data_IF_301367551227
#
_entry.id   IF_301367551227
#
_cell.length_a   1.000
_cell.length_b   1.000
_cell.length_c   1.000
_cell.angle_alpha   90.00
_cell.angle_beta   90.00
_cell.angle_gamma   90.00
#
_symmetry.space_group_name_H-M   'P 1'
#
loop_
_entity.id
_entity.type
_entity.pdbx_description
1 polymer ?
#
# COMPACT_ATOMS: atom_id res chain seq x y z
N UNK A 1 25.93 14.45 1.97
CA UNK A 1 24.93 15.27 3.13
C UNK A 1 25.85 15.52 4.55
N UNK A 2 26.86 14.60 4.78
CA UNK A 2 27.49 14.72 6.24
C UNK A 2 28.40 15.83 6.18
N UNK A 3 28.95 15.97 4.91
CA UNK A 3 30.62 16.54 4.34
C UNK A 3 30.61 18.17 5.62
N UNK A 4 29.82 18.90 5.55
CA UNK A 4 29.18 20.21 6.16
C UNK A 4 29.62 19.38 7.93
N UNK A 5 29.43 18.49 8.86
CA UNK A 5 29.58 18.27 9.49
C UNK A 5 31.44 17.48 10.16
N UNK A 6 32.34 17.62 9.00
CA UNK A 6 33.63 17.04 8.58
C UNK A 6 33.89 18.12 7.90
N UNK A 7 34.45 18.89 8.13
CA UNK A 7 34.77 20.06 6.92
C UNK A 7 36.39 20.15 6.37
N UNK A 8 36.95 19.32 7.77
CA UNK A 8 38.53 18.63 7.08
C UNK A 8 38.78 17.50 6.85
N UNK A 9 38.04 16.70 6.25
CA UNK A 9 38.41 15.20 5.75
C UNK A 9 37.72 14.95 4.64
N UNK A 10 37.90 14.27 3.62
CA UNK A 10 37.80 13.85 2.57
C UNK A 10 36.33 12.99 2.67
N UNK A 11 35.19 13.07 2.21
CA UNK A 11 33.57 12.53 2.16
C UNK A 11 34.27 10.79 2.30
N UNK A 12 35.42 10.50 1.71
CA UNK A 12 35.65 8.63 1.48
C UNK A 12 36.27 8.67 3.64
N UNK A 13 36.73 9.49 4.24
CA UNK A 13 36.73 9.37 5.72
C UNK A 13 35.68 9.77 6.36
N UNK A 14 34.99 9.98 6.22
CA UNK A 14 33.56 10.80 6.89
C UNK A 14 32.52 9.26 7.80
N UNK A 15 32.82 8.64 8.90
CA UNK A 15 32.39 7.56 9.12
C UNK A 15 30.98 7.34 9.79
N UNK A 16 30.04 7.61 8.68
CA UNK A 16 28.80 7.88 8.62
C UNK A 16 28.39 6.90 6.94
N UNK A 17 27.98 5.42 7.28
CA UNK A 17 27.35 5.08 6.65
C UNK A 17 25.67 4.81 6.48
N UNK A 18 25.24 4.02 5.94
CA UNK A 18 23.51 3.17 5.72
C UNK A 18 23.54 1.91 5.98
N UNK A 19 22.63 1.33 6.38
CA UNK A 19 21.88 0.25 6.37
C UNK A 19 20.41 0.24 5.81
N UNK A 20 20.36 -0.08 4.41
CA UNK A 20 18.78 -0.31 3.94
C UNK A 20 18.05 -1.23 5.20
N UNK A 21 16.71 -0.54 5.48
CA UNK A 21 15.68 -1.11 6.11
C UNK A 21 15.54 -3.13 5.04
N UNK A 22 14.78 -4.09 6.16
CA UNK A 22 14.78 -4.90 5.13
C UNK A 22 13.12 -5.77 5.73
N UNK A 23 12.87 -6.75 5.47
CA UNK A 23 11.67 -7.10 5.84
C UNK A 23 11.44 -8.72 5.80
N UNK A 24 11.02 -9.71 6.77
CA UNK A 24 11.38 -10.99 7.32
C UNK A 24 10.15 -11.31 6.43
N UNK A 25 10.59 -12.99 5.91
CA UNK A 25 9.91 -13.95 5.50
C UNK A 25 8.37 -13.85 5.56
N UNK A 26 8.28 -14.17 6.80
CA UNK A 26 7.21 -13.89 7.56
C UNK A 26 6.14 -13.45 7.51
N UNK A 27 6.07 -12.18 6.30
CA UNK A 27 5.58 -11.72 5.47
C UNK A 27 4.87 -12.16 4.26
N UNK A 28 5.51 -13.13 3.61
CA UNK A 28 5.24 -14.20 2.68
C UNK A 28 3.64 -14.88 2.91
N UNK A 29 2.73 -14.81 2.08
CA UNK A 29 1.37 -15.21 2.41
C UNK A 29 1.98 -16.80 1.82
N UNK A 30 1.07 -17.68 2.11
CA UNK A 30 1.06 -19.38 2.02
C UNK A 30 1.94 -19.49 0.75
N UNK A 31 0.20 -19.16 -0.35
CA UNK A 31 0.16 -19.05 -1.48
C UNK A 31 1.70 -19.02 -2.21
N UNK A 32 2.53 -17.93 -2.08
CA UNK A 32 3.49 -16.87 -2.66
C UNK A 32 4.77 -18.12 -1.82
N UNK A 33 4.78 -18.57 -0.53
CA UNK A 33 6.08 -19.00 0.00
C UNK A 33 5.50 -20.70 -0.64
N UNK A 34 4.43 -21.79 -0.68
CA UNK A 34 4.39 -22.76 -2.06
C UNK A 34 4.74 -22.33 -3.07
N UNK A 35 4.61 -20.87 -3.86
CA UNK A 35 4.77 -21.14 -4.95
C UNK A 35 6.52 -21.00 -5.21
N UNK A 36 7.09 -20.23 -4.28
CA UNK A 36 8.80 -20.04 -4.29
C UNK A 36 9.41 -21.15 -3.67
N UNK A 37 8.70 -21.76 -2.94
CA UNK A 37 9.80 -23.91 -2.56
C UNK A 37 9.63 -24.48 -4.52
N UNK A 38 8.73 -24.44 -4.88
CA UNK A 38 8.58 -25.40 -5.88
C UNK A 38 9.23 -24.74 -7.17
N UNK A 39 9.56 -23.44 -7.40
CA UNK A 39 10.08 -23.11 -8.36
C UNK A 39 11.70 -22.39 -7.97
N UNK A 40 12.00 -21.88 -6.71
CA UNK A 40 13.24 -21.79 -6.89
C UNK A 40 13.79 -22.78 -5.66
N UNK A 41 13.62 -23.44 -4.81
CA UNK A 41 13.59 -24.50 -4.10
C UNK A 41 13.02 -24.16 -2.58
N UNK A 42 13.32 -25.17 -1.45
CA UNK A 42 12.25 -25.00 -0.17
C UNK A 42 13.66 -24.07 0.52
N UNK A 43 14.81 -24.04 0.12
CA UNK A 43 15.60 -23.32 1.03
C UNK A 43 15.80 -22.02 0.79
N UNK A 44 15.01 -21.33 -0.35
CA UNK A 44 14.76 -20.55 -0.76
C UNK A 44 15.09 -19.09 0.23
N UNK A 45 14.62 -19.20 1.44
CA UNK A 45 14.79 -18.40 2.71
C UNK A 45 15.86 -18.18 3.35
N UNK A 46 16.92 -18.95 2.54
CA UNK A 46 18.72 -18.94 3.65
C UNK A 46 19.67 -18.39 2.25
N UNK A 47 19.10 -18.21 0.82
CA UNK A 47 19.33 -17.58 -0.16
C UNK A 47 19.31 -16.61 -0.74
N UNK A 48 18.65 -15.51 0.18
CA UNK A 48 18.14 -14.32 -0.06
C UNK A 48 19.37 -13.23 -0.93
N UNK A 49 20.63 -13.41 -0.73
CA UNK A 49 22.22 -12.70 -1.33
C UNK A 49 22.57 -13.32 -2.65
N UNK A 50 22.07 -14.37 -2.82
CA UNK A 50 22.55 -15.41 -4.34
C UNK A 50 21.16 -14.86 -5.40
N UNK A 51 21.47 -13.87 -6.12
CA UNK A 51 20.93 -13.69 -7.25
C UNK A 51 20.49 -14.19 -8.61
N UNK A 52 22.25 -15.28 -8.51
CA UNK A 52 21.36 -16.49 -9.59
C UNK A 52 20.28 -17.49 -9.14
N UNK A 53 20.06 -17.69 -7.86
CA UNK A 53 19.07 -18.13 -7.77
C UNK A 53 17.74 -17.35 -8.09
N UNK A 54 17.55 -16.48 -7.29
CA UNK A 54 16.55 -15.94 -7.85
C UNK A 54 16.04 -15.80 -9.46
N UNK A 55 16.95 -15.65 -10.31
CA UNK A 55 16.85 -16.02 -11.46
C UNK A 55 15.93 -16.67 -11.94
N UNK A 56 15.49 -17.85 -11.61
CA UNK A 56 14.89 -18.75 -11.79
C UNK A 56 13.24 -17.97 -11.21
N UNK A 57 13.04 -17.39 -11.09
CA UNK A 57 11.64 -16.35 -10.55
C UNK A 57 10.96 -15.79 -12.13
N UNK A 58 12.04 -15.76 -13.12
CA UNK A 58 11.84 -14.82 -14.59
C UNK A 58 11.57 -16.27 -15.26
N UNK A 59 11.30 -17.73 -14.68
CA UNK A 59 10.72 -19.17 -15.71
C UNK A 59 9.87 -19.32 -14.91
N UNK A 60 9.05 -18.72 -13.84
CA UNK A 60 7.91 -18.96 -13.07
C UNK A 60 6.57 -19.02 -14.17
N UNK A 61 5.44 -19.59 -14.71
CA UNK A 61 4.66 -19.00 -15.14
C UNK A 61 3.93 -17.72 -14.76
N UNK A 62 3.50 -16.59 -15.41
CA UNK A 62 2.34 -15.90 -15.03
C UNK A 62 1.17 -16.22 -14.39
N UNK A 63 0.48 -17.28 -15.03
CA UNK A 63 -0.78 -18.26 -14.34
C UNK A 63 -0.81 -18.45 -13.07
N UNK A 64 0.46 -19.01 -12.72
CA UNK A 64 0.66 -19.20 -11.65
C UNK A 64 0.82 -18.13 -10.29
N UNK A 65 1.97 -17.62 -11.01
CA UNK A 65 1.61 -15.92 -9.73
C UNK A 65 0.29 -15.43 -9.85
N UNK A 66 -0.24 -15.07 -10.87
CA UNK A 66 -2.11 -14.97 -11.12
C UNK A 66 -2.47 -15.95 -10.40
N UNK A 67 -2.61 -16.35 -10.25
CA UNK A 67 -3.67 -17.85 -9.25
C UNK A 67 -3.30 -17.76 -7.86
N UNK A 68 -1.98 -17.66 -7.55
CA UNK A 68 -1.33 -17.11 -6.23
C UNK A 68 -2.54 -16.34 -5.66
N UNK A 69 -2.03 -15.15 -6.51
CA UNK A 69 -3.20 -13.65 -6.09
C UNK A 69 -4.03 -13.73 -5.66
N UNK A 70 -5.10 -13.90 -6.72
CA UNK A 70 -6.11 -14.17 -6.69
C UNK A 70 -6.88 -15.38 -5.42
N UNK A 71 -6.12 -15.68 -5.02
CA UNK A 71 -6.31 -17.01 -3.60
C UNK A 71 -6.13 -15.89 -2.87
N UNK A 72 -4.99 -15.13 -2.51
CA UNK A 72 -4.68 -13.77 -1.47
C UNK A 72 -5.48 -12.83 -1.62
N UNK A 73 -5.94 -12.25 -3.14
CA UNK A 73 -7.31 -11.17 -3.00
C UNK A 73 -8.98 -11.96 -2.51
N UNK A 74 -8.92 -13.08 -2.65
CA UNK A 74 -9.97 -13.71 -2.42
C UNK A 74 -10.33 -13.51 -1.02
N UNK A 75 -9.20 -14.68 -0.42
CA UNK A 75 -9.23 -14.45 1.20
C UNK A 75 -9.30 -13.01 1.94
N UNK A 76 -8.66 -12.39 1.34
CA UNK A 76 -8.55 -10.63 1.69
C UNK A 76 -9.93 -10.11 1.86
N UNK A 77 -11.10 -10.55 0.72
CA UNK A 77 -12.17 -10.35 0.84
C UNK A 77 -13.04 -10.66 1.65
N UNK A 78 -12.52 -12.29 1.49
CA UNK A 78 -13.17 -12.74 3.09
C UNK A 78 -13.14 -12.23 4.19
N UNK A 79 -11.74 -11.81 4.66
CA UNK A 79 -11.48 -11.34 6.10
C UNK A 79 -12.20 -10.22 6.15
N UNK A 80 -11.80 -9.17 5.20
CA UNK A 80 -12.50 -7.83 5.45
C UNK A 80 -14.35 -8.20 5.78
N UNK A 81 -14.76 -8.57 4.86
CA UNK A 81 -16.56 -9.02 5.04
C UNK A 81 -16.69 -9.18 6.31
N UNK A 82 -15.82 -10.53 7.00
CA UNK A 82 -16.45 -11.08 8.46
C UNK A 82 -16.00 -9.51 9.25
N UNK A 83 -14.20 -9.33 9.10
CA UNK A 83 -14.30 -7.72 10.11
C UNK A 83 -15.12 -6.55 9.97
N UNK A 84 -15.62 -6.52 8.69
CA UNK A 84 -16.26 -4.75 8.85
C UNK A 84 -17.83 -5.35 9.28
N UNK A 85 -18.13 -6.71 9.64
CA UNK A 85 -19.65 -7.37 9.80
C UNK A 85 -19.50 -6.93 11.29
N UNK A 86 -18.12 -7.28 11.91
CA UNK A 86 -18.07 -7.32 13.51
C UNK A 86 -18.08 -6.10 13.83
N UNK A 87 -17.09 -5.11 13.41
CA UNK A 87 -17.17 -3.58 13.52
C UNK A 87 -18.05 -2.90 13.51
N UNK A 88 -19.12 -3.30 12.60
CA UNK A 88 -20.21 -2.53 12.03
C UNK A 88 -21.77 -3.25 13.18
N UNK A 89 -21.76 -4.13 13.15
CA UNK A 89 -22.44 -4.91 14.15
C UNK A 89 -22.07 -4.40 16.06
N UNK A 90 -21.04 -4.52 16.52
CA UNK A 90 -20.20 -3.27 17.54
C UNK A 90 -21.20 -2.75 17.84
N UNK A 91 -21.38 -1.90 16.61
CA UNK A 91 -22.16 0.10 16.93
C UNK A 91 -23.45 -0.30 16.68
N UNK A 92 -24.03 -1.39 16.64
CA UNK A 92 -25.61 -1.69 16.57
C UNK A 92 -26.08 -0.99 15.25
N UNK A 93 -25.21 -1.56 14.00
CA UNK A 93 -26.24 -1.10 12.38
C UNK A 93 -26.97 -2.66 12.53
N UNK A 94 -27.89 -2.09 11.77
CA UNK A 94 -28.89 -3.01 11.66
C UNK A 94 -28.16 -4.49 10.70
N UNK A 95 -28.65 -5.56 10.86
CA UNK A 95 -27.98 -6.53 9.52
C UNK A 95 -28.38 -6.32 8.27
N UNK A 96 -29.90 -5.98 7.71
CA UNK A 96 -30.17 -5.76 6.52
C UNK A 96 -28.84 -4.92 5.79
N UNK A 97 -27.71 -3.47 6.43
CA UNK A 97 -27.28 -2.47 6.54
C UNK A 97 -25.96 -3.10 6.38
N UNK A 98 -25.66 -4.10 7.19
CA UNK A 98 -24.18 -4.69 6.87
C UNK A 98 -24.26 -5.53 6.22
N UNK A 99 -25.25 -6.55 6.02
CA UNK A 99 -25.19 -7.27 4.65
C UNK A 99 -25.10 -6.52 3.39
N UNK A 100 -25.67 -5.49 3.18
CA UNK A 100 -25.18 -4.40 1.89
C UNK A 100 -24.15 -4.35 2.17
N UNK A 101 -24.01 -3.35 2.87
CA UNK A 101 -21.91 -3.20 2.87
C UNK A 101 -20.90 -3.91 2.39
N UNK A 102 -21.19 -5.17 3.15
CA UNK A 102 -19.98 -6.11 2.93
C UNK A 102 -20.20 -6.91 1.54
N UNK A 103 -21.81 -6.82 1.01
CA UNK A 103 -21.66 -7.92 -0.31
C UNK A 103 -20.89 -6.79 -1.48
N UNK A 104 -20.55 -5.64 -1.37
CA UNK A 104 -20.47 -4.92 -2.33
C UNK A 104 -19.44 -4.56 -2.65
N UNK A 105 -18.01 -5.48 -1.62
CA UNK A 105 -16.70 -5.84 -2.29
C UNK A 105 -16.94 -7.13 -3.32
N UNK A 106 -15.88 -6.44 -4.42
CA UNK A 106 -15.41 -7.93 -5.19
C UNK A 106 -14.10 -8.05 -5.57
N UNK A 107 -13.43 -9.58 -5.46
CA UNK A 107 -12.61 -9.99 -5.61
C UNK A 107 -12.14 -9.53 -6.87
N UNK A 108 -12.59 -9.52 -7.93
CA UNK A 108 -12.63 -9.58 -9.48
C UNK A 108 -12.14 -7.54 -9.73
N UNK A 109 -12.72 -6.43 -8.79
CA UNK A 109 -12.19 -5.30 -8.84
C UNK A 109 -11.07 -4.94 -8.48
N UNK A 110 -10.83 -3.98 -8.90
CA UNK A 110 -9.15 -3.51 -9.13
C UNK A 110 -9.14 -3.09 -7.68
N UNK A 111 -8.58 -3.63 -6.56
CA UNK A 111 -8.39 -3.46 -5.04
C UNK A 111 -6.64 -2.18 -4.75
N UNK A 112 -7.06 -1.22 -4.23
CA UNK A 112 -5.83 -0.16 -4.34
C UNK A 112 -6.14 0.11 -2.78
N UNK A 113 -4.91 -0.45 -1.91
CA UNK A 113 -4.70 -0.73 -0.90
C UNK A 113 -4.02 0.66 -0.11
N UNK A 114 -4.48 1.58 0.70
CA UNK A 114 -3.70 2.48 1.54
C UNK A 114 -3.39 1.85 3.13
N UNK A 115 -2.41 1.76 3.53
CA UNK A 115 -2.44 0.83 4.96
C UNK A 115 -1.19 1.47 5.60
N UNK A 116 -1.42 2.49 6.80
CA UNK A 116 0.04 3.16 7.02
C UNK A 116 -0.68 3.95 8.30
N UNK A 117 0.69 4.59 9.33
CA UNK A 117 -0.12 5.66 10.03
C UNK A 117 -0.50 6.67 9.44
N UNK A 118 -2.12 6.98 10.14
CA UNK A 118 -2.80 8.16 9.26
C UNK A 118 -1.56 9.46 10.33
N UNK A 119 -1.11 10.11 8.99
CA UNK A 119 -0.08 11.55 9.64
C UNK A 119 0.05 11.98 8.44
N UNK A 120 0.21 13.62 8.93
CA UNK A 120 0.55 14.46 7.66
C UNK A 120 1.13 14.32 6.57
N UNK A 121 2.57 14.05 6.60
CA UNK A 121 3.58 14.03 5.73
C UNK A 121 3.42 12.65 4.72
N UNK A 122 2.31 11.62 5.27
CA UNK A 122 2.36 10.59 4.85
C UNK A 122 0.64 10.78 3.78
N UNK A 123 0.34 11.52 3.37
CA UNK A 123 -1.29 12.34 2.30
C UNK A 123 -1.54 11.10 2.48
N UNK A 124 -2.54 10.34 3.05
CA UNK A 124 -3.45 9.85 2.94
C UNK A 124 -4.51 10.17 2.13
N UNK A 125 -5.06 11.32 2.35
CA UNK A 125 -6.16 12.36 1.50
C UNK A 125 -5.74 12.79 0.06
N UNK A 126 -4.42 12.25 -0.48
CA UNK A 126 -4.15 12.64 -1.90
C UNK A 126 -4.93 12.61 -3.18
N UNK A 127 -5.34 11.61 -3.03
CA UNK A 127 -6.19 10.53 -3.64
C UNK A 127 -7.46 11.27 -3.62
N UNK A 128 -7.84 12.14 -2.54
CA UNK A 128 -9.06 12.76 -2.39
C UNK A 128 -9.17 14.03 -2.80
N UNK A 129 -8.00 15.03 -3.53
CA UNK A 129 -8.19 16.03 -4.15
C UNK A 129 -8.90 16.83 -5.32
N UNK A 130 -9.31 15.88 -5.76
CA UNK A 130 -10.05 15.92 -6.50
C UNK A 130 -11.32 14.95 -6.64
N UNK A 131 -11.90 15.50 -6.17
CA UNK A 131 -13.63 14.58 -5.40
C UNK A 131 -14.26 13.88 -6.78
N UNK A 132 -14.62 14.81 -8.04
CA UNK A 132 -15.22 14.50 -8.67
C UNK A 132 -14.71 13.58 -9.77
N UNK A 133 -13.38 13.46 -9.88
CA UNK A 133 -12.80 12.80 -10.91
C UNK A 133 -12.21 11.34 -9.79
N UNK A 134 -12.08 11.06 -8.50
CA UNK A 134 -12.55 9.96 -7.79
C UNK A 134 -13.37 8.88 -8.10
N UNK A 135 -14.81 9.77 -7.90
CA UNK A 135 -15.67 9.33 -8.20
C UNK A 135 -16.25 8.77 -9.46
N UNK A 136 -15.61 9.76 -10.40
CA UNK A 136 -15.43 9.00 -11.53
C UNK A 136 -15.25 8.00 -11.55
N UNK A 137 -14.12 7.45 -11.31
CA UNK A 137 -13.15 6.42 -11.20
C UNK A 137 -13.88 5.13 -10.56
N UNK A 138 -14.35 5.31 -9.61
CA UNK A 138 -14.90 4.65 -8.49
C UNK A 138 -15.97 4.18 -8.88
N UNK A 139 -16.67 4.93 -9.63
CA UNK A 139 -17.85 4.34 -10.62
C UNK A 139 -17.98 3.27 -12.02
N UNK A 140 -16.89 3.66 -12.50
CA UNK A 140 -16.81 3.18 -13.88
C UNK A 140 -16.95 1.67 -14.21
N UNK A 141 -17.99 1.16 -14.21
CA UNK A 141 -18.24 -0.09 -14.48
C UNK A 141 -17.30 -1.25 -15.50
N UNK A 142 -16.93 -0.68 -16.38
CA UNK A 142 -16.02 -1.07 -17.19
C UNK A 142 -14.74 -1.55 -16.75
N UNK A 143 -13.67 -0.46 -15.97
CA UNK A 143 -12.96 -0.91 -15.18
C UNK A 143 -12.89 -0.73 -13.88
N UNK A 144 -13.67 -1.30 -12.96
CA UNK A 144 -14.49 -0.84 -11.38
C UNK A 144 -13.09 -1.12 -10.82
N UNK A 145 -12.53 -0.22 -9.50
CA UNK A 145 -11.74 0.12 -9.12
C UNK A 145 -12.76 0.18 -7.29
N UNK A 146 -11.79 -0.19 -6.29
CA UNK A 146 -12.16 0.06 -4.56
C UNK A 146 -10.80 -0.19 -4.24
N UNK A 147 -11.39 0.87 -2.88
CA UNK A 147 -10.30 1.39 -2.15
C UNK A 147 -10.65 0.90 -0.76
N UNK A 148 -9.27 0.59 -0.37
CA UNK A 148 -9.11 0.24 1.23
C UNK A 148 -8.39 0.87 1.93
N UNK A 149 -8.86 1.40 2.52
CA UNK A 149 -7.81 2.08 3.57
C UNK A 149 -7.99 1.33 5.29
N UNK A 150 -6.60 1.48 5.82
CA UNK A 150 -6.43 0.83 7.19
C UNK A 150 -5.25 1.70 7.85
N UNK A 151 -5.62 2.08 8.89
CA UNK A 151 -4.66 2.65 9.67
C UNK A 151 -5.04 3.39 11.16
N UNK A 152 -4.57 4.03 11.80
CA UNK A 152 -4.61 4.81 12.92
C UNK A 152 -3.85 5.90 12.92
N UNK A 153 -4.89 7.21 13.76
CA UNK A 153 -4.31 8.17 13.73
C UNK A 153 -3.27 8.55 15.08
N UNK A 154 -2.51 8.97 15.76
CA UNK A 154 -2.08 8.95 17.18
C UNK A 154 -3.27 9.81 17.34
N UNK A 155 -3.76 9.34 18.86
CA UNK A 155 -4.32 9.81 19.72
C UNK A 155 -4.46 11.54 20.06
N UNK A 156 -3.59 12.26 20.16
CA UNK A 156 -3.16 13.54 19.87
C UNK A 156 -3.36 14.05 18.59
N UNK A 157 -2.83 13.63 17.67
CA UNK A 157 -3.13 14.07 16.20
C UNK A 157 -4.00 14.24 15.47
N UNK A 158 -4.81 15.32 16.06
CA UNK A 158 -6.02 16.15 15.22
C UNK A 158 -6.04 15.77 13.57
N UNK A 159 -4.78 16.10 13.08
CA UNK A 159 -5.08 16.59 11.54
C UNK A 159 -5.36 14.97 10.85
N UNK A 160 -4.32 14.05 11.96
CA UNK A 160 -4.71 12.20 11.48
C UNK A 160 -6.23 12.28 11.34
N UNK A 161 -6.76 12.56 12.65
CA UNK A 161 -8.61 11.75 12.60
C UNK A 161 -9.21 12.71 11.57
N UNK A 162 -8.79 13.71 11.65
CA UNK A 162 -9.65 14.90 10.70
C UNK A 162 -9.88 14.03 8.90
N UNK A 163 -8.24 13.76 8.74
CA UNK A 163 -8.04 12.99 7.26
C UNK A 163 -8.81 11.42 7.24
N UNK A 164 -9.06 10.72 8.39
CA UNK A 164 -10.19 9.61 8.41
C UNK A 164 -11.14 10.19 8.13
N UNK A 165 -11.50 11.09 8.79
CA UNK A 165 -13.06 11.75 9.02
C UNK A 165 -12.93 12.25 7.20
N UNK A 166 -12.40 12.90 6.74
CA UNK A 166 -12.32 13.28 5.19
C UNK A 166 -12.49 11.93 4.28
N UNK A 167 -12.25 10.79 4.60
CA UNK A 167 -12.31 9.65 3.55
C UNK A 167 -13.58 8.88 3.76
N UNK A 168 -14.01 8.74 5.33
CA UNK A 168 -15.37 8.48 5.60
C UNK A 168 -16.32 9.21 4.94
N UNK A 169 -15.96 10.71 5.09
CA UNK A 169 -17.11 11.82 4.44
C UNK A 169 -17.53 11.59 3.09
N UNK A 170 -16.66 11.55 2.48
CA UNK A 170 -16.45 11.62 0.70
C UNK A 170 -16.69 10.24 0.54
N UNK A 171 -16.56 8.80 1.19
CA UNK A 171 -17.10 7.50 0.38
C UNK A 171 -19.06 7.89 0.77
N UNK A 172 -19.07 8.73 1.79
CA UNK A 172 -20.53 8.48 2.22
C UNK A 172 -21.51 10.06 1.45
N UNK A 173 -20.50 10.78 0.62
CA UNK A 173 -21.53 11.91 0.43
C UNK A 173 -21.52 11.88 -0.87
N UNK A 174 -20.69 10.98 -1.68
CA UNK A 174 -20.41 10.69 -2.88
C UNK A 174 -21.15 9.24 -3.01
N UNK A 175 -21.56 8.58 -2.27
CA UNK A 175 -22.24 7.53 -2.58
C UNK A 175 -21.46 6.64 -2.49
N UNK A 176 -20.01 6.44 -2.48
CA UNK A 176 -19.51 5.18 -2.75
C UNK A 176 -18.77 4.60 -1.54
N UNK A 177 -19.69 4.35 -0.54
CA UNK A 177 -19.52 3.47 0.38
C UNK A 177 -19.13 1.85 0.46
N UNK A 178 -19.44 1.65 -1.57
CA UNK A 178 -19.37 -0.24 -2.09
C UNK A 178 -18.22 -0.05 -2.32
N UNK A 179 -17.36 1.10 -2.71
CA UNK A 179 -15.89 1.21 -3.08
C UNK A 179 -15.05 1.60 -2.01
N UNK A 180 -15.08 2.46 -1.54
CA UNK A 180 -14.39 2.87 -0.46
C UNK A 180 -14.07 2.15 1.04
N UNK A 181 -13.25 1.71 1.67
CA UNK A 181 -14.05 0.96 2.80
C UNK A 181 -12.32 1.36 3.67
N UNK A 182 -13.04 1.85 5.00
CA UNK A 182 -11.59 2.25 6.00
C UNK A 182 -11.81 1.06 6.90
N UNK A 183 -10.86 0.33 7.29
CA UNK A 183 -10.45 -0.42 8.15
C UNK A 183 -9.82 -0.29 9.82
N UNK A 184 -10.24 -0.46 10.41
CA UNK A 184 -10.14 -0.01 11.87
C UNK A 184 -9.41 -1.12 12.02
N UNK A 185 -8.59 -0.34 13.68
CA UNK A 185 -7.98 -1.55 14.51
C UNK A 185 -6.81 -2.10 13.74
N UNK A 186 -6.08 -1.87 12.65
CA UNK A 186 -4.83 -1.82 11.79
C UNK A 186 -4.06 -2.67 13.29
N UNK A 187 -3.50 -3.86 12.93
CA UNK A 187 -2.25 -4.60 13.72
C UNK A 187 -2.04 -4.93 12.63
N UNK A 188 -0.51 -6.29 13.33
CA UNK A 188 -0.11 -6.81 12.29
C UNK A 188 -0.92 -8.26 11.68
N UNK A 189 -2.08 -8.71 12.13
CA UNK A 189 -2.76 -9.67 11.18
C UNK A 189 -3.81 -8.77 9.73
N UNK A 190 -4.18 -7.67 10.10
CA UNK A 190 -4.87 -6.85 9.61
C UNK A 190 -3.86 -6.63 8.12
N UNK A 191 -2.71 -6.35 8.29
CA UNK A 191 -1.28 -5.93 7.54
C UNK A 191 -1.26 -6.87 6.64
N UNK A 192 -1.42 -8.01 7.40
CA UNK A 192 -1.22 -9.50 6.48
C UNK A 192 -1.91 -9.40 5.22
N UNK A 193 -3.24 -9.68 5.54
CA UNK A 193 -3.94 -9.19 4.61
C UNK A 193 -3.97 -8.45 3.73
N UNK A 194 -3.79 -7.74 3.99
CA UNK A 194 -3.55 -6.01 3.09
C UNK A 194 -2.22 -6.31 2.25
N UNK A 195 -1.26 -6.29 2.75
CA UNK A 195 -0.38 -6.48 1.87
C UNK A 195 -0.56 -7.54 0.78
N UNK A 196 -0.79 -9.32 1.24
CA UNK A 196 -1.22 -10.49 0.69
C UNK A 196 -1.83 -10.00 -0.73
N UNK A 197 -3.20 -9.53 -0.30
CA UNK A 197 -4.04 -9.55 -1.62
C UNK A 197 -4.66 -8.11 -2.60
N UNK A 198 -3.71 -7.20 -1.81
CA UNK A 198 -3.93 -5.91 -2.50
C UNK A 198 -3.61 -5.88 -4.48
N UNK A 199 -4.13 -5.38 -4.94
CA UNK A 199 -3.09 -5.31 -6.82
C UNK A 199 -2.55 -4.29 -6.46
N UNK A 200 -2.68 -2.77 -6.17
CA UNK A 200 -2.11 -1.76 -6.24
C UNK A 200 -1.49 -1.60 -4.25
N UNK A 201 -0.72 -1.01 -4.10
CA UNK A 201 -0.11 -0.63 -3.04
C UNK A 201 0.08 0.59 -3.03
N UNK A 202 -0.56 1.34 -2.51
CA UNK A 202 -0.20 2.78 -2.63
C UNK A 202 0.32 3.91 -1.41
N UNK A 203 1.31 4.74 -1.78
CA UNK A 203 2.28 5.25 -0.85
C UNK A 203 2.34 6.54 -1.35
N UNK A 204 1.90 7.41 -0.89
CA UNK A 204 2.03 8.94 -0.96
C UNK A 204 3.12 9.94 -0.02
N UNK A 205 4.14 9.75 0.59
CA UNK A 205 4.48 10.44 1.15
C UNK A 205 4.96 11.80 0.74
N UNK A 206 4.99 12.32 1.61
CA UNK A 206 5.95 14.04 1.27
C UNK A 206 7.29 13.66 1.15
N UNK A 207 7.96 13.95 -0.51
CA UNK A 207 9.62 13.53 -0.37
C UNK A 207 10.19 14.04 0.41
N UNK A 208 11.20 13.39 0.78
CA UNK A 208 12.43 13.48 2.27
C UNK A 208 11.53 13.33 3.43
N UNK A 209 10.27 13.24 3.10
CA UNK A 209 9.78 12.44 4.82
C UNK A 209 9.55 11.41 5.16
N UNK A 210 9.93 10.55 4.06
CA UNK A 210 10.18 9.09 4.17
C UNK A 210 11.49 8.37 4.30
N UNK A 211 11.84 8.02 5.44
CA UNK A 211 13.30 7.64 5.38
C UNK A 211 13.63 6.59 4.52
N UNK A 212 12.73 5.41 4.51
CA UNK A 212 12.35 3.85 3.99
C UNK A 212 11.24 3.70 3.88
N UNK A 213 10.41 2.84 4.61
CA UNK A 213 9.23 2.46 4.30
C UNK A 213 9.08 1.04 4.09
N UNK A 214 9.05 0.19 4.91
CA UNK A 214 9.07 -0.85 4.87
C UNK A 214 8.00 -1.53 4.54
N UNK A 215 6.56 -1.27 4.42
CA UNK A 215 5.18 -1.89 3.93
C UNK A 215 5.03 -2.01 2.51
N UNK A 216 5.67 -1.68 1.84
CA UNK A 216 5.82 -1.97 0.24
C UNK A 216 6.66 -3.13 -0.19
N UNK A 217 7.86 -3.10 0.68
CA UNK A 217 8.31 -4.28 0.56
C UNK A 217 7.52 -5.51 0.57
N UNK A 218 7.01 -5.24 1.76
CA UNK A 218 5.90 -6.08 2.37
C UNK A 218 5.09 -7.00 1.11
N UNK A 219 4.66 -5.97 0.92
CA UNK A 219 3.33 -5.56 -0.44
C UNK A 219 4.17 -6.19 -1.79
N UNK A 220 5.53 -6.07 -2.47
CA UNK A 220 6.43 -6.40 -3.46
C UNK A 220 6.47 -7.88 -3.08
N UNK A 221 6.66 -8.76 -1.73
CA UNK A 221 7.63 -9.72 -1.68
C UNK A 221 5.98 -10.66 -2.28
N UNK A 222 4.90 -10.30 -2.20
CA UNK A 222 3.44 -11.21 -2.86
C UNK A 222 3.49 -10.63 -3.84
N UNK A 223 4.01 -10.43 -4.76
CA UNK A 223 3.61 -9.69 -6.32
C UNK A 223 2.22 -8.44 -6.51
N UNK A 224 2.29 -7.71 -5.43
CA UNK A 224 1.71 -6.47 -5.71
C UNK A 224 2.47 -5.27 -5.97
N UNK A 225 1.64 -4.83 -6.99
CA UNK A 225 3.03 -3.45 -7.58
C UNK A 225 2.36 -2.18 -6.89
N UNK A 226 3.39 -1.70 -6.68
CA UNK A 226 3.42 -0.41 -5.73
C UNK A 226 3.23 1.17 -6.97
N UNK A 227 2.46 1.51 -6.30
CA UNK A 227 1.95 3.30 -6.72
C UNK A 227 2.73 4.36 -5.38
N UNK A 228 3.89 4.90 -5.60
CA UNK A 228 4.36 5.43 -4.73
C UNK A 228 5.72 6.78 -5.17
N UNK A 229 5.35 7.76 -4.76
CA UNK A 229 5.97 8.96 -4.46
C UNK A 229 7.96 8.21 -4.41
N UNK A 230 8.50 8.82 -5.14
CA UNK A 230 10.09 8.33 -5.52
C UNK A 230 10.33 8.89 -4.11
N UNK A 231 10.25 8.43 -2.86
CA UNK A 231 11.40 8.78 -1.53
C UNK A 231 11.10 7.04 -0.47
N UNK A 232 12.34 7.38 0.14
CA UNK A 232 12.45 6.31 1.09
C UNK A 232 12.64 4.90 -0.25
N UNK A 233 12.51 4.06 0.30
CA UNK A 233 13.13 2.57 -0.26
C UNK A 233 12.17 2.30 -1.42
N UNK A 234 11.29 3.37 -2.16
CA UNK A 234 11.28 3.05 -3.52
C UNK A 234 12.19 3.47 -4.87
N UNK A 235 12.71 4.50 -4.35
CA UNK A 235 14.17 4.54 -5.66
C UNK A 235 14.99 3.64 -5.19
N UNK A 236 15.08 2.61 -4.49
CA UNK A 236 16.38 1.92 -4.37
C UNK A 236 15.85 0.75 -5.41
N UNK A 237 14.59 0.09 -5.59
CA UNK A 237 14.06 -0.71 -6.32
C UNK A 237 12.93 -0.52 -7.50
N UNK A 238 12.65 0.73 -7.81
CA UNK A 238 11.89 1.09 -8.92
C UNK A 238 12.61 0.83 -10.19
N UNK A 239 12.24 0.12 -11.04
CA UNK A 239 12.40 0.10 -12.42
C UNK A 239 11.56 0.04 -13.76
N UNK A 240 10.41 0.95 -13.04
CA UNK A 240 9.45 1.36 -14.25
C UNK A 240 8.66 0.30 -14.81
N UNK A 241 8.59 -0.58 -14.88
CA UNK A 241 8.27 -2.31 -14.84
C UNK A 241 7.77 -2.73 -13.56
N UNK A 242 7.58 -2.45 -12.65
CA UNK A 242 7.13 -3.11 -11.16
C UNK A 242 6.40 -2.26 -10.32
N UNK A 243 5.50 -1.75 -11.30
CA UNK A 243 4.09 -0.57 -10.36
C UNK A 243 4.62 1.01 -10.83
N UNK A 244 4.20 1.66 -10.72
CA UNK A 244 4.22 3.42 -11.10
C UNK A 244 4.86 4.49 -9.91
N UNK A 245 5.70 5.26 -10.37
CA UNK A 245 6.58 6.43 -9.83
C UNK A 245 5.47 7.62 -9.53
N UNK A 246 5.24 8.24 -8.63
CA UNK A 246 4.43 9.39 -8.65
C UNK A 246 5.94 10.95 -8.74
N UNK A 247 5.66 11.15 -9.49
CA UNK A 247 6.99 12.68 -9.95
C UNK A 247 6.42 13.79 -10.32
N UNK A 248 4.83 14.11 -10.55
CA UNK A 248 4.43 15.51 -10.95
C UNK A 248 4.88 16.42 -10.04
N UNK A 249 5.20 16.41 -8.46
CA UNK A 249 5.62 17.32 -7.93
C UNK A 249 7.21 17.52 -7.70
N UNK A 250 8.03 17.07 -8.66
CA UNK A 250 8.87 17.23 -8.58
C UNK A 250 9.68 18.38 -8.77
N UNK A 251 8.89 19.24 -10.09
CA UNK A 251 9.26 20.27 -10.63
C UNK A 251 8.81 21.46 -9.89
N UNK A 252 8.06 21.36 -8.80
CA UNK A 252 7.98 22.35 -8.12
C UNK A 252 8.55 22.64 -6.78
N UNK A 253 8.62 24.51 -6.75
CA UNK A 253 9.11 24.44 -5.23
C UNK A 253 8.13 24.76 -3.96
N UNK A 254 6.97 25.12 -4.78
CA UNK A 254 5.82 25.31 -3.63
C UNK A 254 4.94 24.23 -3.28
N UNK A 255 5.18 23.92 -1.75
CA UNK A 255 4.52 22.77 -0.83
C UNK A 255 3.06 22.64 -2.07
N UNK A 256 1.89 23.33 -2.37
CA UNK A 256 0.98 23.62 -2.68
C UNK A 256 0.66 23.22 -4.07
N UNK A 257 1.81 23.74 -4.69
CA UNK A 257 2.18 23.32 -5.94
C UNK A 257 2.35 21.68 -6.56
N UNK A 258 3.16 21.58 -5.21
CA UNK A 258 3.48 19.91 -5.67
C UNK A 258 2.79 19.05 -5.51
N UNK A 259 1.83 19.25 -3.98
CA UNK A 259 0.81 18.74 -3.76
C UNK A 259 -0.37 18.39 -4.80
N UNK A 260 -0.38 19.42 -5.24
CA UNK A 260 -1.66 19.69 -6.49
C UNK A 260 -0.98 18.87 -7.62
N UNK A 261 0.21 19.06 -8.17
CA UNK A 261 0.42 18.15 -9.38
C UNK A 261 0.56 16.60 -9.19
N UNK A 262 1.06 16.36 -8.11
CA UNK A 262 0.97 14.82 -7.29
C UNK A 262 -0.57 14.24 -7.68
N UNK A 263 -1.08 14.92 -7.04
CA UNK A 263 -2.56 14.76 -7.31
C UNK A 263 -3.17 14.57 -8.82
N UNK A 264 -3.04 15.01 -9.34
CA UNK A 264 -3.46 15.39 -10.59
C UNK A 264 -2.75 13.87 -11.54
N UNK A 265 -1.67 13.47 -11.21
CA UNK A 265 -1.09 12.29 -12.05
C UNK A 265 -1.53 11.10 -11.54
#
# INVERSE_FOLDING_TARGET
MWASLFPKRPVIEIPIDYVTNGVHSSWLSEHFTNLLERHIGPDFIHWREDEHIWDKIKDVPDEEIWEAHRKNKHSLMIFIRKKLAEDLSSRGYSVPKILNLTRLLNPEYLTVVFARRFAHYKRPTLILKDNERLKKILTDTGKPVQLIFAGKAHPSDKLGKDMIKDIIDFAKDYKVEDRVIFLENYDMNVARHLVWGADVWLNTPIKENEASGTSGMKAAMNGVLNLSVLDGWWPECYNTQNGWAITAGEFYQHSDLREAADANQ
#
